data_IF_699939132765
#
_entry.id   IF_699939132765
#
_cell.length_a   1.000
_cell.length_b   1.000
_cell.length_c   1.000
_cell.angle_alpha   90.00
_cell.angle_beta   90.00
_cell.angle_gamma   90.00
#
_symmetry.space_group_name_H-M   'P 1'
#
loop_
_entity.id
_entity.type
_entity.pdbx_description
1 polymer ?
#
# COMPACT_ATOMS: atom_id res chain seq x y z
N UNK A 1 -27.87 30.57 5.96
CA UNK A 1 -26.63 30.82 5.29
C UNK A 1 -25.76 29.20 5.66
N UNK A 2 -25.00 28.75 4.58
CA UNK A 2 -24.13 27.92 4.53
C UNK A 2 -24.68 26.42 5.35
N UNK A 3 -25.20 25.58 4.40
CA UNK A 3 -25.23 24.37 4.28
C UNK A 3 -23.40 24.06 4.10
N UNK A 4 -23.11 23.15 5.11
CA UNK A 4 -21.61 22.46 4.81
C UNK A 4 -22.31 20.99 3.82
N UNK A 5 -21.59 21.43 2.83
CA UNK A 5 -21.37 20.50 1.90
C UNK A 5 -20.32 19.55 2.65
N UNK A 6 -20.46 18.26 3.61
CA UNK A 6 -20.00 17.42 3.93
C UNK A 6 -19.74 16.86 2.61
N UNK A 7 -18.59 16.78 1.95
CA UNK A 7 -18.18 16.35 0.79
C UNK A 7 -18.20 14.49 1.24
N UNK A 8 -19.38 14.26 0.40
CA UNK A 8 -19.87 12.75 0.57
C UNK A 8 -18.56 12.07 -0.24
N UNK A 9 -17.74 11.74 0.28
CA UNK A 9 -16.67 10.66 -0.30
C UNK A 9 -17.41 9.20 -0.86
N UNK A 10 -17.13 8.80 -2.00
CA UNK A 10 -17.62 7.55 -2.26
C UNK A 10 -16.85 6.50 -1.64
N UNK A 11 -18.22 5.36 -1.26
CA UNK A 11 -17.52 4.45 -0.70
C UNK A 11 -16.51 3.70 -0.96
N UNK A 12 -16.23 3.21 -2.08
CA UNK A 12 -15.09 2.85 -3.32
C UNK A 12 -14.27 3.77 -3.50
N UNK A 13 -14.04 4.98 -2.71
CA UNK A 13 -12.48 5.56 -2.48
C UNK A 13 -12.42 5.57 -0.91
N UNK A 14 -13.14 5.24 -0.38
CA UNK A 14 -12.75 5.25 1.21
C UNK A 14 -12.18 3.17 1.51
N UNK A 15 -12.72 2.51 0.63
CA UNK A 15 -12.73 1.13 0.84
C UNK A 15 -11.02 0.96 -0.19
N UNK A 16 -10.55 1.61 -1.04
CA UNK A 16 -9.17 2.83 -1.19
C UNK A 16 -8.29 2.73 -0.28
N UNK A 17 -8.87 4.08 0.61
CA UNK A 17 -8.03 4.32 1.13
C UNK A 17 -7.54 3.41 2.65
N UNK A 18 -8.92 2.49 3.04
CA UNK A 18 -8.56 1.63 3.75
C UNK A 18 -7.76 0.38 3.44
N UNK A 19 -7.36 0.03 1.91
CA UNK A 19 -6.58 -0.85 1.73
C UNK A 19 -5.30 -0.20 1.58
N UNK A 20 -5.56 1.12 1.22
CA UNK A 20 -3.65 1.83 1.57
C UNK A 20 -3.26 1.81 3.03
N UNK A 21 -4.16 2.33 4.18
CA UNK A 21 -3.80 2.05 5.44
C UNK A 21 -3.13 0.31 5.53
N UNK A 22 -4.39 -0.40 5.71
CA UNK A 22 -3.82 -2.00 5.54
C UNK A 22 -2.14 -1.90 5.64
N UNK A 23 -1.79 -1.56 3.86
CA UNK A 23 -0.81 -1.86 3.54
C UNK A 23 0.75 -1.06 4.32
N UNK A 24 0.01 -0.12 4.52
CA UNK A 24 1.08 1.33 5.41
C UNK A 24 1.34 0.25 7.00
N UNK A 25 0.17 -0.27 7.53
CA UNK A 25 0.02 -1.04 9.01
C UNK A 25 0.96 -2.22 9.12
N UNK A 26 1.11 -3.00 7.74
CA UNK A 26 2.02 -4.47 7.44
C UNK A 26 2.94 -3.99 6.96
N UNK A 27 3.40 -3.18 6.60
CA UNK A 27 4.47 -2.67 6.14
C UNK A 27 5.82 -1.92 7.71
N UNK A 28 4.62 -1.30 8.60
CA UNK A 28 5.30 -0.58 9.84
C UNK A 28 5.27 -2.37 10.70
N UNK A 29 4.57 -3.09 11.01
CA UNK A 29 4.60 -4.42 11.33
C UNK A 29 5.98 -5.00 10.67
N UNK A 30 5.94 -4.97 9.80
CA UNK A 30 7.74 -5.66 8.45
C UNK A 30 8.71 -4.88 9.26
N UNK A 31 8.52 -3.93 9.49
CA UNK A 31 9.83 -3.04 9.59
C UNK A 31 10.35 -3.41 11.49
N UNK A 32 9.57 -3.80 12.39
CA UNK A 32 9.44 -3.82 13.70
C UNK A 32 9.85 -5.51 13.87
N UNK A 33 9.24 -6.06 13.25
CA UNK A 33 9.54 -7.57 12.86
C UNK A 33 11.14 -7.82 12.35
N UNK A 34 11.39 -7.33 11.72
CA UNK A 34 12.68 -7.26 10.96
C UNK A 34 14.04 -6.94 12.22
N UNK A 35 13.16 -5.64 12.73
CA UNK A 35 14.25 -5.32 13.69
C UNK A 35 14.87 -6.16 14.85
N UNK A 36 13.26 -6.74 15.59
CA UNK A 36 13.33 -7.92 16.59
C UNK A 36 14.21 -8.95 16.39
N UNK A 37 13.60 -10.07 14.99
CA UNK A 37 14.53 -10.84 14.66
C UNK A 37 16.03 -10.68 14.10
N UNK A 38 16.23 -9.47 13.91
CA UNK A 38 17.75 -9.51 14.29
C UNK A 38 17.99 -9.42 15.83
N UNK A 39 17.49 -8.75 16.89
CA UNK A 39 17.43 -9.38 17.91
C UNK A 39 17.94 -10.60 18.37
N UNK A 40 16.42 -11.21 18.11
CA UNK A 40 16.56 -12.44 18.24
C UNK A 40 17.70 -13.68 17.96
N UNK A 41 18.35 -13.30 16.82
CA UNK A 41 19.29 -14.10 16.10
C UNK A 41 20.44 -13.85 16.66
N UNK A 42 20.50 -12.95 17.67
CA UNK A 42 21.55 -12.79 18.62
C UNK A 42 21.84 -13.41 19.60
N UNK A 43 20.73 -13.65 20.08
CA UNK A 43 20.11 -14.74 21.26
C UNK A 43 19.49 -16.31 21.24
N UNK A 44 19.90 -17.29 22.54
CA UNK A 44 19.64 -18.66 21.93
C UNK A 44 17.99 -18.98 21.89
N UNK A 45 17.67 -18.77 20.43
CA UNK A 45 16.12 -19.20 19.67
C UNK A 45 16.36 -20.74 19.30
N UNK A 46 15.45 -21.20 19.52
CA UNK A 46 15.34 -22.80 19.01
C UNK A 46 15.08 -22.50 17.12
N UNK A 47 15.42 -23.48 16.93
CA UNK A 47 15.57 -23.42 15.04
C UNK A 47 14.11 -23.73 14.54
N UNK A 48 13.06 -24.65 15.78
CA UNK A 48 11.82 -24.90 14.95
C UNK A 48 10.93 -23.47 15.59
N UNK A 49 11.22 -22.62 16.76
CA UNK A 49 10.73 -20.91 16.39
C UNK A 49 10.98 -20.14 15.18
N UNK A 50 12.43 -20.48 14.96
CA UNK A 50 12.66 -19.55 14.09
C UNK A 50 12.37 -19.72 12.63
N UNK A 51 11.71 -20.67 12.06
CA UNK A 51 11.35 -21.73 11.35
C UNK A 51 9.22 -20.77 10.79
N UNK A 52 8.99 -21.35 12.42
CA UNK A 52 7.48 -20.50 12.38
C UNK A 52 7.85 -18.89 11.99
N UNK A 53 8.33 -18.31 12.80
CA UNK A 53 8.44 -16.51 12.31
C UNK A 53 8.82 -16.22 10.81
N UNK A 54 9.83 -17.49 10.27
CA UNK A 54 10.30 -17.04 8.82
C UNK A 54 8.72 -17.52 7.89
N UNK A 55 8.04 -19.03 8.39
CA UNK A 55 7.02 -18.73 7.37
C UNK A 55 5.98 -18.02 7.95
N UNK A 56 5.48 -17.10 8.52
CA UNK A 56 4.80 -16.49 8.98
C UNK A 56 4.98 -14.63 8.40
N UNK A 57 6.28 -14.46 8.34
CA UNK A 57 6.90 -13.57 8.05
C UNK A 57 6.76 -13.30 6.53
N UNK A 58 7.34 -14.68 5.96
CA UNK A 58 7.01 -14.86 3.97
C UNK A 58 5.57 -14.35 3.59
N UNK A 59 4.15 -14.82 4.90
CA UNK A 59 3.17 -14.84 4.15
C UNK A 59 3.00 -13.35 4.62
N UNK A 60 3.57 -12.63 5.31
CA UNK A 60 2.52 -11.27 5.65
C UNK A 60 3.60 -10.29 4.26
N UNK A 61 4.94 -10.43 3.81
CA UNK A 61 5.22 -10.13 2.77
C UNK A 61 4.72 -10.28 1.42
N UNK A 62 4.10 -11.63 1.29
CA UNK A 62 3.40 -11.77 0.27
C UNK A 62 1.65 -11.33 0.33
N UNK A 63 1.40 -10.80 1.29
CA UNK A 63 0.25 -9.90 1.77
C UNK A 63 0.53 -8.50 1.35
N UNK A 64 2.00 -8.18 1.47
CA UNK A 64 2.06 -6.83 0.95
C UNK A 64 2.05 -6.85 -0.32
N UNK A 65 2.75 -7.71 -1.03
CA UNK A 65 2.82 -7.71 -2.65
C UNK A 65 1.12 -7.63 -3.05
N UNK A 66 0.38 -8.37 -2.28
CA UNK A 66 -1.47 -8.75 -3.41
C UNK A 66 -2.01 -7.20 -2.71
N UNK A 67 -1.95 -6.23 -1.72
CA UNK A 67 -2.64 -5.57 -1.74
C UNK A 67 -2.02 -4.12 -2.54
N UNK A 68 -0.51 -4.25 -3.01
CA UNK A 68 0.06 -3.51 -3.98
C UNK A 68 -0.45 -3.72 -5.60
N UNK A 69 -0.80 -4.72 -5.63
CA UNK A 69 -1.60 -5.30 -6.67
C UNK A 69 -3.00 -4.94 -6.86
N UNK A 70 -3.74 -5.29 -5.99
CA UNK A 70 -5.16 -4.79 -5.56
C UNK A 70 -5.30 -3.26 -5.66
N UNK A 71 -4.44 -2.91 -4.70
CA UNK A 71 -4.82 -1.24 -4.78
C UNK A 71 -4.85 -0.54 -6.23
N UNK A 72 -3.91 -1.20 -7.16
CA UNK A 72 -3.43 -0.32 -8.37
C UNK A 72 -4.99 -0.77 -9.38
N UNK A 73 -4.87 -2.21 -9.39
CA UNK A 73 -6.13 -2.95 -10.20
C UNK A 73 -7.63 -1.54 -9.41
N UNK A 74 -7.80 -2.08 -8.33
CA UNK A 74 -9.07 -0.87 -7.87
C UNK A 74 -8.74 0.06 -8.70
N UNK A 75 -7.52 1.06 -8.50
CA UNK A 75 -7.78 2.20 -8.57
C UNK A 75 -7.80 2.57 -9.83
N UNK A 76 -7.32 1.16 -10.96
CA UNK A 76 -8.15 1.68 -12.02
C UNK A 76 -9.59 1.22 -12.46
N UNK A 77 -10.06 0.67 -12.28
CA UNK A 77 -11.81 0.54 -12.11
C UNK A 77 -12.51 2.04 -11.84
N UNK A 78 -11.53 2.46 -10.67
CA UNK A 78 -12.60 4.07 -10.57
C UNK A 78 -12.67 5.02 -11.47
N UNK A 79 -14.03 5.73 -11.90
CA UNK A 79 -14.18 6.67 -12.29
C UNK A 79 -13.05 7.86 -12.26
N UNK A 80 -12.95 8.71 -13.23
CA UNK A 80 -11.95 9.61 -13.93
C UNK A 80 -12.15 10.60 -12.31
N UNK A 81 -13.10 11.42 -11.91
CA UNK A 81 -13.36 11.87 -11.10
C UNK A 81 -12.79 11.20 -9.25
N UNK A 82 -13.43 10.19 -9.03
CA UNK A 82 -12.82 9.61 -7.79
C UNK A 82 -11.34 9.34 -7.98
N UNK A 83 -10.50 8.74 -8.59
CA UNK A 83 -9.11 8.56 -9.22
C UNK A 83 -8.14 9.66 -8.63
N UNK A 84 -9.07 11.15 -9.22
CA UNK A 84 -8.66 12.39 -8.66
C UNK A 84 -8.73 12.60 -7.31
N UNK A 85 -9.71 11.99 -6.59
CA UNK A 85 -9.80 12.44 -5.69
C UNK A 85 -9.23 11.45 -4.51
N UNK A 86 -8.86 10.30 -4.76
CA UNK A 86 -8.23 9.13 -4.08
C UNK A 86 -6.74 10.18 -3.84
N UNK A 87 -5.83 10.28 -5.34
CA UNK A 87 -4.67 10.65 -5.69
C UNK A 87 -4.51 12.08 -4.48
N UNK A 88 -5.52 13.06 -4.28
CA UNK A 88 -5.42 14.10 -4.05
C UNK A 88 -5.24 13.99 -2.26
N UNK A 89 -6.12 13.33 -1.94
CA UNK A 89 -6.24 12.70 -0.42
C UNK A 89 -4.98 11.66 0.29
N UNK A 90 -4.23 11.44 -1.00
CA UNK A 90 -3.16 10.19 -0.08
C UNK A 90 -1.85 10.50 -1.35
N UNK A 91 -1.66 11.73 -1.49
CA UNK A 91 -0.38 11.74 -2.51
C UNK A 91 0.64 11.63 -1.71
N UNK A 92 1.09 12.39 -0.70
CA UNK A 92 2.53 11.98 -0.11
C UNK A 92 2.69 10.90 0.47
N UNK A 93 1.73 9.67 0.93
CA UNK A 93 1.25 8.71 1.28
C UNK A 93 1.56 7.64 0.42
N UNK A 94 1.07 7.59 -1.19
CA UNK A 94 1.50 7.03 -2.25
C UNK A 94 2.71 6.93 -2.61
N UNK A 95 3.14 8.13 -2.43
CA UNK A 95 4.40 8.33 -2.93
C UNK A 95 5.61 8.02 -1.92
N UNK A 96 5.28 8.35 -0.90
CA UNK A 96 6.37 7.04 0.13
C UNK A 96 6.22 5.65 0.21
N UNK A 97 5.04 5.18 0.35
CA UNK A 97 4.95 3.50 -0.32
C UNK A 97 5.11 3.39 -1.70
N UNK A 98 5.55 3.95 -2.24
CA UNK A 98 6.76 3.76 -3.71
C UNK A 98 5.39 3.82 -4.86
N UNK A 99 4.06 4.09 -4.69
CA UNK A 99 3.25 4.48 -5.56
C UNK A 99 3.62 5.43 -6.64
N UNK A 100 3.54 5.77 -7.68
CA UNK A 100 4.05 6.47 -8.90
C UNK A 100 2.38 7.08 -9.38
N UNK A 101 1.53 8.32 -8.73
CA UNK A 101 0.51 8.71 -9.55
C UNK A 101 1.27 9.14 -11.02
N UNK A 102 0.39 9.52 -12.09
CA UNK A 102 0.09 9.80 -13.40
C UNK A 102 0.42 11.32 -12.73
N UNK A 103 0.54 12.23 -14.13
CA UNK A 103 0.86 13.85 -13.85
C UNK A 103 -0.88 14.02 -13.46
N UNK A 104 -1.63 14.21 -14.33
CA UNK A 104 -2.74 13.92 -14.50
C UNK A 104 -4.04 12.97 -13.14
N UNK A 105 -3.21 12.74 -12.62
CA UNK A 105 -4.04 11.42 -11.32
C UNK A 105 -5.01 10.31 -11.60
N UNK A 106 -4.39 10.24 -12.68
CA UNK A 106 -5.47 8.83 -13.70
C UNK A 106 -4.71 7.21 -13.53
N UNK A 107 -3.41 7.29 -13.46
CA UNK A 107 -2.98 5.84 -13.09
C UNK A 107 -1.90 6.74 -12.19
N UNK A 108 -1.77 5.22 -11.53
CA UNK A 108 -0.72 4.64 -9.99
C UNK A 108 0.13 3.37 -10.44
N UNK A 109 1.39 3.83 -10.75
CA UNK A 109 2.38 2.16 -11.03
C UNK A 109 2.86 1.87 -9.52
N UNK A 110 2.45 0.93 -9.54
CA UNK A 110 2.96 0.11 -7.97
C UNK A 110 4.78 -0.09 -7.98
N UNK A 111 5.41 0.19 -6.94
CA UNK A 111 6.76 0.28 -6.51
C UNK A 111 7.59 -1.33 -7.60
N UNK A 112 8.73 -0.36 -7.93
CA UNK A 112 9.49 -1.10 -8.72
C UNK A 112 9.09 -1.47 -10.43
N UNK A 113 7.50 -1.11 -10.39
CA UNK A 113 7.14 -1.07 -12.07
C UNK A 113 8.29 0.42 -12.77
N UNK A 114 9.46 -0.24 -13.98
CA UNK A 114 9.86 0.67 -14.86
C UNK A 114 8.46 0.86 -15.58
N UNK A 115 8.03 2.37 -15.86
CA UNK A 115 7.44 2.95 -17.19
C UNK A 115 8.22 2.02 -18.29
N UNK A 116 7.87 1.30 -19.34
CA UNK A 116 7.68 0.99 -20.45
C UNK A 116 7.59 2.27 -21.34
N UNK A 117 8.39 3.49 -21.77
CA UNK A 117 7.96 4.60 -22.13
C UNK A 117 7.42 3.67 -23.87
N UNK A 118 6.49 4.04 -24.33
CA UNK A 118 6.44 3.82 -25.67
C UNK A 118 6.96 4.96 -26.30
N UNK A 119 8.06 5.45 -26.39
CA UNK A 119 8.44 6.45 -27.56
C UNK A 119 7.98 5.97 -28.64
N UNK A 120 7.21 6.84 -29.28
CA UNK A 120 6.22 6.39 -30.81
C UNK A 120 7.33 7.38 -31.71
#
# INVERSE_FOLDING_TARGET
MSSTRLSHIPQQVLDLCNDLQELIFIKVVIGIHDRTMLTINNTTTTPAQLNLHRGSWLHTKSKVASLHRSIVADFNHLPRHMKRTFVRMNQSTLCEHGFRPSDDCLEITRPGSRRVVFVL
#
